data_IF_091705738143
#
_entry.id   IF_091705738143
#
_cell.length_a   1.000
_cell.length_b   1.000
_cell.length_c   1.000
_cell.angle_alpha   90.00
_cell.angle_beta   90.00
_cell.angle_gamma   90.00
#
_symmetry.space_group_name_H-M   'P 1'
#
loop_
_entity.id
_entity.type
_entity.pdbx_description
1 polymer ?
#
# COMPACT_ATOMS: atom_id res chain seq x y z
N UNK A 1 -26.40 8.85 8.13
CA UNK A 1 -25.49 8.50 6.45
C UNK A 1 -25.40 7.04 6.86
N UNK A 2 -25.79 6.72 5.75
CA UNK A 2 -25.01 5.08 5.48
C UNK A 2 -23.88 4.62 5.65
N UNK A 3 -23.33 3.56 6.15
CA UNK A 3 -22.08 2.88 6.63
C UNK A 3 -21.46 3.26 4.97
N UNK A 4 -21.78 2.66 4.14
CA UNK A 4 -21.42 2.74 2.75
C UNK A 4 -20.97 4.35 2.43
N UNK A 5 -21.55 5.10 2.65
CA UNK A 5 -21.21 6.49 2.51
C UNK A 5 -20.51 6.98 3.09
N UNK A 6 -20.18 6.98 4.33
CA UNK A 6 -19.69 7.09 5.45
C UNK A 6 -17.77 6.30 4.70
N UNK A 7 -18.15 5.19 4.33
CA UNK A 7 -16.86 4.57 4.01
C UNK A 7 -16.01 5.20 2.81
N UNK A 8 -17.39 5.25 1.76
CA UNK A 8 -16.73 6.08 0.44
C UNK A 8 -15.94 7.27 0.93
N UNK A 9 -16.56 8.30 1.59
CA UNK A 9 -16.56 9.51 2.14
C UNK A 9 -15.35 9.47 2.34
N UNK A 10 -14.54 8.78 3.27
CA UNK A 10 -13.82 8.24 3.98
C UNK A 10 -12.29 7.60 2.56
N UNK A 11 -12.71 6.96 2.19
CA UNK A 11 -11.91 6.77 0.78
C UNK A 11 -11.37 7.74 -0.18
N UNK A 12 -12.37 8.45 -0.67
CA UNK A 12 -12.08 9.56 -1.50
C UNK A 12 -11.48 10.61 -0.66
N UNK A 13 -11.45 11.16 0.62
CA UNK A 13 -11.09 12.09 1.49
C UNK A 13 -9.31 11.55 1.80
N UNK A 14 -9.47 10.21 1.99
CA UNK A 14 -7.87 10.23 2.13
C UNK A 14 -6.77 10.06 0.90
N UNK A 15 -7.40 9.45 -0.70
CA UNK A 15 -6.46 9.80 -1.79
C UNK A 15 -6.52 11.76 -1.81
N UNK A 16 -7.45 12.16 -1.72
CA UNK A 16 -7.10 13.90 -1.80
C UNK A 16 -6.62 13.98 -1.04
N UNK A 17 -5.94 13.52 0.48
CA UNK A 17 -5.08 13.84 1.37
C UNK A 17 -3.72 13.12 0.84
N UNK A 18 -3.89 12.30 0.59
CA UNK A 18 -2.36 11.41 -0.46
C UNK A 18 -1.94 12.01 -1.35
N UNK A 19 -2.66 12.66 -2.37
CA UNK A 19 -2.63 13.24 -3.38
C UNK A 19 -1.44 14.37 -3.40
N UNK A 20 -2.39 15.63 -2.35
CA UNK A 20 -1.85 16.71 -2.03
C UNK A 20 -0.46 16.51 -1.08
N UNK A 21 -0.84 15.49 -0.32
CA UNK A 21 0.55 14.91 0.36
C UNK A 21 1.44 14.61 -0.55
N UNK A 22 1.41 14.02 -1.66
CA UNK A 22 2.49 13.17 -2.52
C UNK A 22 2.93 14.62 -2.82
N UNK A 23 2.13 15.00 -4.06
CA UNK A 23 2.74 16.23 -4.85
C UNK A 23 3.04 17.00 -3.73
N UNK A 24 3.20 17.83 -2.90
CA UNK A 24 3.93 18.90 -2.16
C UNK A 24 4.76 18.33 -1.76
N UNK A 25 5.16 17.08 -0.90
CA UNK A 25 6.16 16.49 -0.55
C UNK A 25 7.13 15.68 -0.84
N UNK A 26 6.31 14.42 -1.21
CA UNK A 26 6.89 13.38 -1.40
C UNK A 26 7.51 13.35 -2.48
N UNK A 27 7.26 13.52 -3.40
CA UNK A 27 7.44 13.62 -5.04
C UNK A 27 8.90 14.60 -5.05
N UNK A 28 9.07 15.73 -4.99
CA UNK A 28 9.79 16.69 -4.75
C UNK A 28 11.38 15.99 -4.22
N UNK A 29 10.93 15.03 -2.52
CA UNK A 29 11.73 14.41 -1.67
C UNK A 29 12.48 12.96 -2.61
N UNK A 30 11.40 12.38 -3.25
CA UNK A 30 12.11 11.44 -4.30
C UNK A 30 12.67 11.13 -5.28
N UNK A 31 12.10 12.70 -6.11
CA UNK A 31 12.93 13.27 -7.33
C UNK A 31 14.90 13.56 -6.89
N UNK A 32 14.60 13.84 -5.92
CA UNK A 32 16.35 14.10 -5.66
C UNK A 32 16.83 12.62 -4.95
N UNK A 33 16.50 11.88 -5.15
CA UNK A 33 17.62 10.83 -4.79
C UNK A 33 17.68 9.80 -5.93
N UNK A 34 18.82 9.24 -5.95
CA UNK A 34 19.10 8.05 -6.70
C UNK A 34 18.56 6.83 -6.89
N UNK A 35 18.25 5.83 -8.14
CA UNK A 35 16.54 5.61 -7.80
C UNK A 35 16.69 4.10 -7.05
N UNK A 36 17.92 3.30 -6.71
CA UNK A 36 18.13 2.71 -5.71
C UNK A 36 16.93 3.25 -4.15
N UNK A 37 17.63 4.11 -3.76
CA UNK A 37 17.86 5.05 -2.49
C UNK A 37 15.63 5.39 -2.58
N UNK A 38 15.24 5.92 -3.53
CA UNK A 38 14.15 5.96 -3.99
C UNK A 38 13.32 4.94 -3.66
N UNK A 39 13.69 3.92 -3.92
CA UNK A 39 12.92 2.33 -4.00
C UNK A 39 12.73 1.23 -2.83
N UNK A 40 14.11 2.01 -1.93
CA UNK A 40 14.13 1.65 -0.83
C UNK A 40 12.81 2.23 0.06
N UNK A 41 13.33 3.77 -0.29
CA UNK A 41 12.22 4.60 0.48
C UNK A 41 10.78 3.97 0.64
N UNK A 42 10.58 3.71 -0.47
CA UNK A 42 8.96 3.08 -1.40
C UNK A 42 8.52 1.89 -0.60
N UNK A 43 9.60 1.30 -0.95
CA UNK A 43 9.36 -0.43 -0.12
C UNK A 43 9.23 -0.04 1.21
N UNK A 44 9.92 0.67 2.15
CA UNK A 44 9.44 1.02 3.71
C UNK A 44 8.13 1.42 3.55
N UNK A 45 7.92 2.03 3.03
CA UNK A 45 6.10 2.97 3.11
C UNK A 45 5.09 1.50 2.65
N UNK A 46 5.23 0.42 2.09
CA UNK A 46 4.63 -0.25 1.53
C UNK A 46 4.46 -1.28 2.24
N UNK A 47 6.07 -1.79 3.31
CA UNK A 47 5.92 -2.64 3.94
C UNK A 47 5.02 -2.69 4.98
N UNK A 48 4.58 -1.41 5.54
CA UNK A 48 3.30 -1.21 6.31
C UNK A 48 2.04 -1.96 6.15
N UNK A 49 2.07 -2.15 5.11
CA UNK A 49 0.83 -3.08 4.19
C UNK A 49 0.13 -3.70 4.91
N UNK A 50 0.69 -4.69 5.66
CA UNK A 50 0.54 -5.56 6.89
C UNK A 50 -0.71 -5.08 7.32
N UNK A 51 -0.57 -4.10 7.78
CA UNK A 51 -1.92 -3.57 8.36
C UNK A 51 -3.43 -3.95 7.78
N UNK A 52 -3.47 -4.03 6.23
CA UNK A 52 -4.83 -4.16 5.49
C UNK A 52 -5.24 -5.48 6.43
N UNK A 53 -4.83 -6.18 6.96
CA UNK A 53 -5.21 -8.12 7.57
C UNK A 53 -6.17 -7.29 8.63
N UNK A 54 -5.86 -5.72 8.92
CA UNK A 54 -7.18 -5.42 9.82
C UNK A 54 -8.58 -5.55 9.21
N UNK A 55 -8.54 -5.35 8.03
CA UNK A 55 -10.26 -6.23 7.19
C UNK A 55 -11.02 -6.73 7.60
N UNK A 56 -10.12 -8.02 7.95
CA UNK A 56 -10.57 -9.46 8.27
C UNK A 56 -10.69 -9.97 9.66
N UNK A 57 -9.93 -8.99 10.53
CA UNK A 57 -9.98 -9.37 12.01
C UNK A 57 -11.16 -8.49 12.45
N UNK A 58 -11.69 -9.56 13.47
CA UNK A 58 -13.20 -9.28 13.79
C UNK A 58 -13.25 -8.61 15.07
N UNK A 59 -14.10 -7.39 14.68
CA UNK A 59 -14.21 -6.27 15.90
C UNK A 59 -14.14 -4.92 15.59
N UNK A 60 -12.71 -4.91 14.23
CA UNK A 60 -12.40 -3.74 13.83
C UNK A 60 -13.05 -3.14 13.04
N UNK A 61 -13.59 -3.78 12.28
CA UNK A 61 -14.48 -3.36 10.98
C UNK A 61 -16.09 -3.56 10.89
N UNK A 62 -16.80 -2.97 10.65
CA UNK A 62 -18.09 -3.23 10.35
C UNK A 62 -18.32 -4.97 10.07
N UNK A 63 -19.16 -5.54 10.59
CA UNK A 63 -19.96 -6.45 9.78
C UNK A 63 -20.61 -6.13 8.36
N UNK A 64 -21.27 -4.75 8.28
CA UNK A 64 -21.66 -4.24 7.23
C UNK A 64 -20.88 -4.12 5.81
N UNK A 65 -19.37 -4.33 6.24
CA UNK A 65 -18.22 -3.69 4.87
C UNK A 65 -18.36 -4.80 4.32
N UNK A 66 -18.01 -4.46 2.77
CA UNK A 66 -18.71 -5.40 1.63
C UNK A 66 -17.06 -6.33 2.06
N UNK A 67 -17.66 -8.09 2.02
CA UNK A 67 -16.87 -8.90 2.13
C UNK A 67 -15.67 -8.91 1.28
N UNK A 68 -16.65 -8.56 -0.25
CA UNK A 68 -15.38 -8.58 -1.59
C UNK A 68 -14.45 -7.67 -1.45
N UNK A 69 -14.61 -6.71 -1.02
CA UNK A 69 -13.57 -6.02 -0.51
C UNK A 69 -12.88 -5.68 0.80
N UNK A 70 -13.56 -6.51 1.70
CA UNK A 70 -12.33 -6.48 2.80
C UNK A 70 -11.59 -7.90 2.63
N UNK A 71 -11.89 -9.12 2.32
CA UNK A 71 -11.10 -9.95 1.86
C UNK A 71 -9.94 -10.26 0.59
N UNK A 72 -10.29 -9.05 -0.18
CA UNK A 72 -9.38 -8.88 -1.34
C UNK A 72 -8.64 -8.13 -1.00
N UNK A 73 -8.73 -6.72 -0.23
CA UNK A 73 -8.06 -5.58 0.62
C UNK A 73 -6.84 -6.10 1.72
N UNK A 74 -7.56 -6.78 2.61
CA UNK A 74 -6.83 -7.70 3.16
C UNK A 74 -5.76 -8.41 2.74
N UNK A 75 -5.55 -9.43 1.82
CA UNK A 75 -5.11 -10.44 1.41
C UNK A 75 -3.89 -9.67 -0.22
N UNK A 76 -4.35 -8.71 -0.50
CA UNK A 76 -3.41 -7.99 -1.89
C UNK A 76 -2.52 -6.72 -1.07
N UNK A 77 -3.21 -6.54 0.20
CA UNK A 77 -2.14 -5.73 1.09
C UNK A 77 -1.14 -6.34 2.10
N UNK A 78 -1.18 -7.21 2.70
CA UNK A 78 -0.45 -8.13 3.04
C UNK A 78 0.81 -9.12 1.94
N UNK A 79 -0.42 -8.88 1.14
CA UNK A 79 0.99 -9.32 0.22
C UNK A 79 1.77 -8.59 -0.46
N UNK A 80 1.30 -7.34 -0.65
CA UNK A 80 2.11 -6.15 -1.25
C UNK A 80 3.17 -5.59 -0.23
N UNK A 81 2.80 -5.87 1.35
CA UNK A 81 3.55 -5.52 2.27
C UNK A 81 5.09 -6.73 2.49
N UNK A 82 4.49 -7.79 2.28
CA UNK A 82 5.63 -8.71 1.94
C UNK A 82 6.40 -8.66 0.84
N UNK A 83 5.98 -8.26 -0.15
CA UNK A 83 6.87 -8.25 -1.58
C UNK A 83 7.82 -7.24 -0.76
N UNK A 84 7.25 -6.15 -0.42
CA UNK A 84 8.35 -4.99 0.11
C UNK A 84 8.89 -5.11 0.94
N UNK A 85 8.54 -5.82 1.64
CA UNK A 85 9.73 -6.26 3.09
C UNK A 85 10.53 -7.28 2.74
N UNK A 86 10.73 -8.14 1.62
CA UNK A 86 11.67 -9.05 0.89
C UNK A 86 12.50 -8.17 -0.25
N UNK A 87 11.67 -6.81 -0.68
CA UNK A 87 12.86 -5.80 -1.79
C UNK A 87 13.55 -5.71 -0.70
N UNK A 88 13.32 -4.83 0.74
CA UNK A 88 14.16 -4.24 1.59
C UNK A 88 15.29 -5.10 2.02
N UNK A 89 14.68 -6.40 1.93
CA UNK A 89 15.89 -7.64 2.78
C UNK A 89 16.83 -7.69 1.58
N UNK A 90 16.44 -8.16 0.39
CA UNK A 90 16.97 -7.93 -0.62
C UNK A 90 18.30 -6.87 -1.23
N UNK A 91 18.39 -6.16 -0.64
CA UNK A 91 19.45 -4.53 -0.87
C UNK A 91 20.51 -5.36 -1.42
N UNK A 92 20.72 -6.71 -0.96
CA UNK A 92 22.68 -6.68 -1.20
C UNK A 92 22.64 -7.43 -2.91
N UNK A 93 21.55 -7.73 -3.20
CA UNK A 93 21.61 -8.91 -4.25
C UNK A 93 20.51 -8.03 -5.44
N UNK A 94 21.13 -7.63 -6.60
CA UNK A 94 20.36 -6.35 -7.52
C UNK A 94 19.27 -7.02 -7.60
N UNK A 95 19.39 -8.25 -8.63
CA UNK A 95 18.68 -8.90 -9.37
C UNK A 95 17.52 -9.04 -8.44
N UNK A 96 17.52 -9.55 -7.27
CA UNK A 96 16.43 -9.85 -6.07
C UNK A 96 15.47 -8.67 -5.82
N UNK A 97 16.23 -7.69 -5.69
CA UNK A 97 15.77 -6.46 -5.41
C UNK A 97 14.88 -5.75 -6.09
N UNK A 98 15.45 -5.44 -7.85
CA UNK A 98 14.75 -5.21 -8.73
C UNK A 98 13.13 -6.41 -8.86
N UNK A 99 13.61 -7.20 -8.90
CA UNK A 99 12.28 -8.37 -8.87
C UNK A 99 11.38 -8.15 -8.27
N UNK A 100 11.64 -7.93 -7.04
CA UNK A 100 10.37 -7.70 -5.83
C UNK A 100 10.00 -6.23 -5.83
N UNK A 101 10.56 -4.84 -6.11
CA UNK A 101 10.54 -3.86 -6.72
C UNK A 101 9.04 -3.82 -7.94
N UNK A 102 9.39 -4.92 -8.97
CA UNK A 102 8.06 -5.02 -10.00
C UNK A 102 7.20 -5.76 -9.31
N UNK A 103 7.72 -6.74 -8.80
CA UNK A 103 6.24 -7.67 -7.91
C UNK A 103 5.46 -6.90 -7.23
N UNK A 104 5.91 -6.26 -6.17
CA UNK A 104 5.14 -5.47 -4.79
C UNK A 104 4.19 -4.05 -6.29
N UNK A 105 4.84 -3.59 -6.86
CA UNK A 105 4.36 -2.37 -7.51
C UNK A 105 2.77 -2.96 -8.59
N UNK A 106 3.64 -4.23 -9.11
CA UNK A 106 2.03 -4.91 -10.15
C UNK A 106 1.14 -5.26 -8.98
N UNK A 107 1.31 -5.56 -8.07
CA UNK A 107 0.17 -6.30 -6.66
C UNK A 107 -0.67 -5.39 -6.69
N UNK A 108 0.25 -4.69 -5.84
CA UNK A 108 -0.26 -3.49 -5.46
C UNK A 108 -1.10 -2.98 -5.66
N UNK A 109 -0.59 -2.50 -7.34
CA UNK A 109 -1.55 -2.25 -8.48
C UNK A 109 -2.99 -2.41 -8.31
N UNK A 110 -2.74 -3.81 -8.65
CA UNK A 110 -3.73 -4.69 -8.97
C UNK A 110 -5.16 -4.33 -7.53
N UNK A 111 -4.82 -4.49 -6.64
CA UNK A 111 -5.27 -4.46 -5.48
C UNK A 111 -6.13 -2.65 -4.98
N UNK A 112 -5.50 -1.76 -5.78
CA UNK A 112 -6.26 -0.62 -6.51
C UNK A 112 -7.84 -0.96 -7.03
N UNK A 113 -8.31 -1.41 -7.69
CA UNK A 113 -8.95 -1.86 -8.85
C UNK A 113 -10.10 -2.87 -7.89
#
# INVERSE_FOLDING_TARGET
>A
MSTEFVFQTHLILGYVAWLLCFGAYIWPWLSSMDRVAAQRAIATLHSFRFFGLVFILPGVVSPDLPAGFAVFAAYGDFATGLLAMLALLAMRLPRLFWAFVVAFNLVGTVELV
#
